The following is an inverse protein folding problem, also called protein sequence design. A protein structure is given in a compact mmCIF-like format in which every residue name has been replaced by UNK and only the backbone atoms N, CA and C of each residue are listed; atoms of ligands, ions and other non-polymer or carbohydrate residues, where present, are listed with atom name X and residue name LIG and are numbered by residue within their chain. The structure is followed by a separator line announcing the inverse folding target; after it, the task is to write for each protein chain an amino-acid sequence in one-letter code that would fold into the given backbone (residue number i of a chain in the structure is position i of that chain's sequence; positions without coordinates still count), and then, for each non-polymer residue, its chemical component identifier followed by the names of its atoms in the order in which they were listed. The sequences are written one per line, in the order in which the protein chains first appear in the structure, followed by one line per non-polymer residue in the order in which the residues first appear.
data_IF_163558175393
#
_entry.id   IF_163558175393
#
_cell.length_a   1.000
_cell.length_b   1.000
_cell.length_c   1.000
_cell.angle_alpha   90.00
_cell.angle_beta   90.00
_cell.angle_gamma   90.00
#
_symmetry.space_group_name_H-M   'P 1'
#
loop_
_entity.id
_entity.type
_entity.pdbx_description
1 polymer ?
#
# COMPACT_ATOMS: atom_id res chain seq x y z
N UNK A 1 20.56 -10.84 -12.52
CA UNK A 1 21.23 -9.39 -13.55
C UNK A 1 19.78 -8.61 -13.51
N UNK A 2 19.69 -7.19 -13.32
CA UNK A 2 19.13 -6.22 -13.59
C UNK A 2 18.65 -6.27 -14.70
N UNK A 3 17.30 -6.02 -15.77
CA UNK A 3 17.06 -5.80 -16.56
C UNK A 3 15.97 -4.96 -16.73
N UNK A 4 15.95 -3.49 -17.31
CA UNK A 4 15.03 -2.80 -17.12
C UNK A 4 14.15 -2.62 -18.60
N UNK A 5 13.14 -3.24 -19.04
CA UNK A 5 12.43 -2.44 -20.40
C UNK A 5 12.16 -0.96 -20.99
N UNK A 6 11.61 -0.06 -19.66
CA UNK A 6 11.59 1.12 -19.83
C UNK A 6 11.36 1.68 -18.53
N UNK A 7 11.94 2.86 -18.65
CA UNK A 7 11.77 3.49 -17.74
C UNK A 7 11.63 5.36 -18.23
N UNK A 8 10.64 5.95 -17.51
CA UNK A 8 10.14 6.95 -17.70
C UNK A 8 9.66 7.88 -16.72
N UNK A 9 9.73 9.42 -16.33
CA UNK A 9 8.59 9.70 -15.58
C UNK A 9 7.25 10.09 -16.22
N UNK A 10 6.35 10.02 -15.18
CA UNK A 10 4.86 10.66 -15.10
C UNK A 10 4.79 11.91 -14.91
N UNK A 11 3.81 12.05 -15.85
CA UNK A 11 3.17 14.00 -16.00
C UNK A 11 2.52 14.04 -14.26
N UNK A 12 3.28 15.09 -14.38
CA UNK A 12 3.04 15.83 -12.45
C UNK A 12 1.61 16.32 -13.15
N UNK A 13 0.73 15.53 -11.33
CA UNK A 13 -0.83 16.14 -11.26
C UNK A 13 -0.05 18.08 -11.17
N UNK A 14 -1.78 18.38 -11.60
CA UNK A 14 -1.80 20.06 -11.56
C UNK A 14 -1.92 20.29 -10.19
N UNK A 15 -2.27 20.25 -9.17
CA UNK A 15 -2.14 20.35 -8.16
C UNK A 15 -0.99 19.79 -7.15
N UNK A 16 0.03 19.72 -7.85
CA UNK A 16 1.61 19.74 -6.80
C UNK A 16 2.46 20.73 -7.44
N UNK A 17 3.20 21.49 -6.87
CA UNK A 17 4.17 22.63 -6.67
C UNK A 17 4.88 22.53 -8.18
N UNK A 18 5.36 23.02 -8.82
CA UNK A 18 6.16 23.13 -9.90
C UNK A 18 7.88 22.71 -9.39
N UNK A 19 8.25 22.48 -7.75
CA UNK A 19 9.34 21.90 -7.73
C UNK A 19 8.77 20.49 -7.19
N UNK A 20 8.11 19.57 -6.84
CA UNK A 20 7.87 18.46 -6.31
C UNK A 20 8.40 17.40 -7.10
N UNK A 21 8.91 16.50 -7.13
CA UNK A 21 9.06 15.04 -7.75
C UNK A 21 8.00 14.70 -8.79
N UNK A 22 8.82 13.97 -10.03
CA UNK A 22 7.88 13.47 -10.43
C UNK A 22 7.73 11.61 -10.02
N UNK A 23 6.57 11.46 -10.35
CA UNK A 23 7.17 9.52 -10.56
C UNK A 23 7.15 8.91 -11.35
N UNK A 24 8.28 8.04 -11.01
CA UNK A 24 8.63 7.48 -12.00
C UNK A 24 8.07 6.12 -12.48
N UNK A 25 7.46 5.36 -13.58
CA UNK A 25 7.15 4.87 -13.71
C UNK A 25 8.19 3.56 -14.52
N UNK A 26 8.54 2.44 -14.06
CA UNK A 26 9.44 1.45 -14.32
C UNK A 26 8.90 0.37 -14.54
N UNK A 27 9.37 -0.38 -16.02
CA UNK A 27 8.81 -1.82 -16.45
C UNK A 27 10.01 -2.88 -16.05
N UNK A 28 10.12 -3.59 -15.62
CA UNK A 28 11.38 -4.68 -15.04
C UNK A 28 11.05 -5.75 -16.27
N UNK A 29 11.89 -6.13 -16.80
CA UNK A 29 11.89 -7.34 -17.90
C UNK A 29 11.24 -8.57 -17.32
N UNK A 30 12.06 -9.03 -16.13
CA UNK A 30 11.69 -10.53 -14.92
C UNK A 30 10.42 -9.74 -13.85
N UNK A 31 9.48 -10.64 -13.82
CA UNK A 31 8.41 -10.60 -12.86
C UNK A 31 9.18 -10.79 -11.22
N UNK A 32 9.93 -12.31 -11.16
CA UNK A 32 11.03 -12.58 -10.15
C UNK A 32 11.93 -11.36 -9.61
N UNK A 33 12.39 -10.50 -10.26
CA UNK A 33 12.90 -9.26 -10.11
C UNK A 33 12.15 -8.17 -9.73
N UNK A 34 11.19 -7.34 -9.99
CA UNK A 34 9.76 -7.08 -9.61
C UNK A 34 9.73 -7.32 -8.18
N UNK A 35 9.38 -8.28 -8.38
CA UNK A 35 8.81 -8.90 -6.48
C UNK A 35 9.40 -8.59 -5.70
N UNK A 36 11.05 -8.91 -5.78
CA UNK A 36 12.26 -9.15 -5.23
C UNK A 36 12.28 -7.63 -4.58
N UNK A 37 12.50 -6.67 -5.44
CA UNK A 37 12.85 -5.29 -5.05
C UNK A 37 11.53 -4.63 -4.40
N UNK A 38 10.32 -5.30 -5.08
CA UNK A 38 9.02 -4.41 -3.65
C UNK A 38 8.64 -4.99 -2.36
N UNK A 39 9.43 -6.84 -2.62
CA UNK A 39 9.35 -7.09 -1.13
C UNK A 39 10.15 -6.37 -0.26
N UNK A 40 11.60 -6.28 -0.78
CA UNK A 40 12.95 -5.50 -0.10
C UNK A 40 12.52 -4.35 0.23
N UNK A 41 11.65 -3.12 -0.69
CA UNK A 41 11.25 -2.25 0.26
C UNK A 41 10.10 -2.37 1.24
N UNK A 42 9.30 -2.86 1.08
CA UNK A 42 8.74 -2.87 2.70
C UNK A 42 9.28 -3.63 3.58
N UNK A 43 10.56 -4.10 3.44
CA UNK A 43 11.21 -5.23 5.03
C UNK A 43 12.23 -3.93 5.24
N UNK A 44 12.46 -2.86 4.19
CA UNK A 44 13.69 -2.22 4.81
C UNK A 44 13.52 -0.92 6.01
N UNK A 45 14.04 -1.48 7.56
CA UNK A 45 14.47 -0.85 8.44
C UNK A 45 14.96 0.82 7.83
N UNK A 46 16.03 1.01 6.93
CA UNK A 46 16.70 1.60 6.64
C UNK A 46 16.58 2.33 5.21
N UNK A 47 15.86 3.59 5.05
CA UNK A 47 16.10 4.30 3.94
C UNK A 47 17.05 4.36 2.81
N UNK A 48 16.86 4.32 1.59
CA UNK A 48 17.80 4.37 0.84
C UNK A 48 18.69 5.88 1.08
N UNK A 49 20.38 5.58 0.97
CA UNK A 49 20.84 6.33 1.03
C UNK A 49 20.74 7.85 -0.33
N UNK A 50 21.15 8.88 0.08
CA UNK A 50 20.39 10.04 -0.60
C UNK A 50 18.66 10.23 -0.94
N UNK A 51 18.09 8.60 -0.91
CA UNK A 51 17.22 9.21 -1.04
C UNK A 51 15.92 8.59 0.09
N UNK A 52 16.35 9.38 1.56
CA UNK A 52 15.43 8.88 2.18
C UNK A 52 13.93 8.85 2.26
N UNK A 53 12.86 9.31 1.16
CA UNK A 53 11.67 9.95 1.48
C UNK A 53 10.85 8.60 -0.06
N UNK A 54 12.06 8.23 -0.27
CA UNK A 54 11.74 7.35 -1.75
C UNK A 54 10.45 5.98 -1.01
N UNK A 55 9.30 5.54 -1.80
CA UNK A 55 8.71 4.68 -2.05
C UNK A 55 8.71 4.24 -2.87
N UNK A 56 8.07 2.94 -2.94
CA UNK A 56 8.33 1.79 -4.01
C UNK A 56 7.18 0.91 -4.00
N UNK A 57 6.31 1.60 -5.17
CA UNK A 57 4.75 0.48 -5.21
C UNK A 57 4.58 0.15 -6.46
N UNK A 58 3.57 -1.03 -6.29
CA UNK A 58 3.62 -1.58 -6.93
C UNK A 58 2.62 -1.22 -8.19
N UNK A 59 2.63 -0.89 -9.37
CA UNK A 59 1.59 -0.28 -10.25
C UNK A 59 0.40 -1.13 -10.68
N UNK A 60 -0.47 -0.58 -10.45
CA UNK A 60 -1.97 -1.16 -10.39
C UNK A 60 -2.90 -0.35 -11.18
N UNK A 61 -4.30 -1.41 -12.02
CA UNK A 61 -4.95 -1.02 -12.58
C UNK A 61 -5.86 -0.13 -11.24
N UNK A 62 -6.56 0.97 -12.51
CA UNK A 62 -7.75 1.37 -11.45
C UNK A 62 -8.96 0.47 -11.04
N UNK A 63 -9.22 0.08 -11.50
CA UNK A 63 -10.45 -0.94 -11.07
C UNK A 63 -9.67 -1.75 -10.02
N UNK A 64 -8.86 -2.70 -9.98
CA UNK A 64 -7.99 -2.96 -8.50
C UNK A 64 -8.41 -2.03 -7.53
N UNK A 65 -7.74 -0.48 -7.56
CA UNK A 65 -7.77 -0.02 -6.47
C UNK A 65 -8.99 0.56 -5.74
N UNK A 66 -9.88 0.42 -7.03
CA UNK A 66 -11.17 0.61 -6.80
C UNK A 66 -11.89 -0.22 -6.16
N UNK A 67 -11.40 -1.69 -5.91
CA UNK A 67 -11.71 -3.11 -5.26
C UNK A 67 -11.14 -2.80 -3.95
N UNK A 68 -9.94 -2.74 -3.90
CA UNK A 68 -9.13 -2.33 -2.75
C UNK A 68 -9.75 -1.75 -1.39
N UNK A 69 -10.38 -0.31 -2.26
CA UNK A 69 -11.00 0.23 -1.32
C UNK A 69 -12.34 0.23 -0.61
N UNK A 70 -12.74 -1.00 -1.51
CA UNK A 70 -14.17 -1.18 -0.76
C UNK A 70 -14.14 -1.92 0.37
N UNK A 71 -12.78 -2.72 0.90
CA UNK A 71 -12.39 -3.29 2.00
C UNK A 71 -11.91 -2.25 3.12
N UNK A 72 -12.04 -1.21 2.83
CA UNK A 72 -11.76 0.00 3.87
C UNK A 72 -12.36 -0.30 5.10
N UNK A 73 -13.58 -0.34 5.44
CA UNK A 73 -13.91 -0.95 6.83
C UNK A 73 -13.14 -2.13 7.19
N UNK A 74 -13.12 -3.43 6.91
CA UNK A 74 -12.37 -4.30 7.08
C UNK A 74 -10.89 -3.82 7.59
N UNK A 75 -10.07 -3.65 6.51
CA UNK A 75 -9.05 -3.14 6.93
C UNK A 75 -9.06 -1.93 7.86
N UNK A 76 -9.63 -1.44 7.88
CA UNK A 76 -9.59 -0.01 9.33
C UNK A 76 -9.67 -0.95 10.79
N UNK A 77 -10.79 -1.99 10.53
CA UNK A 77 -11.14 -2.76 12.02
C UNK A 77 -9.86 -3.70 12.19
N UNK A 78 -8.93 -4.22 11.05
CA UNK A 78 -7.95 -5.05 11.22
C UNK A 78 -6.66 -4.19 11.77
N UNK A 79 -6.46 -2.80 11.41
CA UNK A 79 -5.41 -2.34 12.28
C UNK A 79 -6.26 -1.99 13.52
N UNK A 80 -7.39 -0.94 13.50
CA UNK A 80 -7.69 -1.25 14.89
C UNK A 80 -7.50 -2.20 16.29
N UNK A 81 -7.57 -3.39 15.66
CA UNK A 81 -7.18 -4.49 16.58
C UNK A 81 -5.50 -4.53 16.51
N UNK A 82 -4.57 -3.95 15.89
CA UNK A 82 -3.04 -4.31 16.03
C UNK A 82 -3.00 -5.43 15.14
N UNK A 83 -3.83 -5.99 14.26
CA UNK A 83 -3.71 -6.81 13.45
C UNK A 83 -2.94 -6.32 11.86
N UNK A 84 -1.79 -7.55 11.34
CA UNK A 84 -1.14 -6.87 10.20
C UNK A 84 -1.63 -7.28 8.67
N UNK A 85 -2.10 -6.94 8.32
CA UNK A 85 -2.50 -7.63 6.61
C UNK A 85 -1.63 -7.10 5.54
N UNK A 86 -2.25 -7.94 4.50
CA UNK A 86 -1.16 -7.65 3.29
C UNK A 86 -2.11 -7.69 1.72
N UNK A 87 -2.26 -6.95 0.99
CA UNK A 87 -2.75 -6.96 -0.12
C UNK A 87 -2.21 -8.51 -1.05
N UNK A 88 -3.11 -9.50 -1.80
CA UNK A 88 -3.31 -10.36 -2.18
C UNK A 88 -3.45 -9.80 -3.61
N UNK A 89 -3.01 -9.89 -4.59
CA UNK A 89 -3.71 -9.57 -6.46
C UNK A 89 -4.20 -10.74 -6.55
N UNK A 90 -5.33 -10.29 -7.44
CA UNK A 90 -5.56 -8.41 -7.47
C UNK A 90 -6.12 -8.11 -6.51
N UNK A 91 -7.13 -8.70 -5.47
CA UNK A 91 -7.87 -7.86 -4.74
C UNK A 91 -8.16 -8.64 -3.46
N UNK A 92 -7.57 -9.82 -2.92
CA UNK A 92 -7.33 -10.48 -1.95
C UNK A 92 -7.09 -9.89 -0.59
N UNK A 93 -7.29 -9.73 0.78
CA UNK A 93 -6.94 -9.42 2.24
C UNK A 93 -6.40 -10.34 2.38
N UNK A 94 -4.91 -10.47 2.70
CA UNK A 94 -4.54 -11.45 3.39
C UNK A 94 -4.21 -11.44 5.12
N UNK A 95 -5.33 -11.35 6.11
CA UNK A 95 -4.68 -11.09 7.74
C UNK A 95 -4.02 -12.36 8.33
N UNK A 96 -2.93 -11.44 9.17
CA UNK A 96 -2.24 -12.41 9.72
C UNK A 96 -2.98 -12.27 11.24
N UNK A 97 -3.46 -13.69 11.90
CA UNK A 97 -4.39 -14.05 13.14
C UNK A 97 -3.68 -14.88 13.57
N UNK A 98 -3.27 -15.41 14.89
CA UNK A 98 -2.75 -16.12 15.46
C UNK A 98 -1.69 -17.23 15.03
N UNK A 99 -1.20 -16.82 14.32
CA UNK A 99 0.38 -16.89 13.42
C UNK A 99 -0.42 -17.76 12.17
N UNK A 100 -1.77 -18.14 11.52
CA UNK A 100 -2.46 -18.14 10.67
C UNK A 100 -2.41 -17.38 9.52
N UNK A 101 -2.44 -17.52 8.18
CA UNK A 101 -2.71 -16.16 7.43
C UNK A 101 -4.29 -16.75 7.09
N UNK A 102 -5.23 -15.80 7.17
CA UNK A 102 -6.80 -15.67 6.62
C UNK A 102 -6.84 -14.89 5.26
N UNK A 103 -7.45 -15.71 4.35
CA UNK A 103 -7.75 -15.36 3.09
C UNK A 103 -8.57 -14.41 3.09
N UNK A 104 -9.16 -12.98 3.09
CA UNK A 104 -10.78 -12.58 2.43
C UNK A 104 -10.42 -12.13 1.39
N UNK A 105 -12.01 -12.43 0.45
CA UNK A 105 -11.78 -12.53 -1.08
C UNK A 105 -12.88 -11.32 -1.33
N UNK A 106 -14.17 -10.98 -0.42
CA UNK A 106 -14.52 -9.93 -0.34
C UNK A 106 -15.18 -9.18 0.56
N UNK A 107 -15.29 -7.83 1.04
CA UNK A 107 -15.46 -7.46 1.90
C UNK A 107 -16.50 -7.80 3.18
N UNK A 108 -17.50 -8.12 2.73
CA UNK A 108 -18.59 -9.18 3.33
C UNK A 108 -18.17 -10.24 4.10
N UNK A 109 -17.11 -11.31 3.46
CA UNK A 109 -16.52 -12.29 4.02
C UNK A 109 -15.27 -11.33 5.20
N UNK A 110 -14.89 -11.01 4.95
CA UNK A 110 -13.87 -9.82 5.80
C UNK A 110 -14.64 -9.71 7.13
N UNK A 111 -15.78 -8.85 7.11
CA UNK A 111 -16.64 -8.59 8.28
C UNK A 111 -17.37 -9.40 8.61
N UNK A 112 -17.32 -10.83 7.84
CA UNK A 112 -18.21 -12.16 8.56
C UNK A 112 -16.96 -12.40 9.45
N UNK A 113 -15.77 -12.72 9.25
CA UNK A 113 -14.44 -13.34 9.94
C UNK A 113 -14.28 -12.41 11.32
N UNK A 114 -14.08 -11.36 11.08
CA UNK A 114 -13.96 -10.12 12.20
C UNK A 114 -15.45 -10.25 12.86
N UNK A 115 -16.33 -10.33 12.83
CA UNK A 115 -17.49 -10.89 13.79
C UNK A 115 -16.85 -11.92 14.37
N UNK A 116 -16.26 -13.56 14.08
CA UNK A 116 -15.94 -14.73 14.39
C UNK A 116 -15.34 -14.46 15.39
N UNK A 117 -13.95 -13.41 15.14
CA UNK A 117 -12.80 -12.74 15.98
C UNK A 117 -13.67 -12.36 17.13
N UNK A 118 -14.36 -11.75 17.05
CA UNK A 118 -14.85 -11.02 18.55
C UNK A 118 -14.52 -9.47 18.15
N UNK A 119 -14.34 -9.31 16.92
CA UNK A 119 -13.64 -8.09 16.48
C UNK A 119 -14.36 -6.67 16.22
N UNK A 120 -15.77 -6.83 16.74
CA UNK A 120 -17.03 -6.12 16.68
C UNK A 120 -16.84 -4.80 17.93
N UNK A 121 -16.20 -4.30 17.49
CA UNK A 121 -16.16 -2.50 18.45
C UNK A 121 -16.72 -1.38 17.23
N UNK A 122 -17.26 -0.43 18.06
CA UNK A 122 -18.61 0.83 17.15
C UNK A 122 -17.96 1.57 16.24
N UNK A 123 -18.77 1.82 15.56
CA UNK A 123 -18.76 3.29 15.21
C UNK A 123 -17.20 3.52 14.65
N UNK A 124 -16.87 3.26 13.36
CA UNK A 124 -15.38 4.04 12.68
C UNK A 124 -15.57 5.44 13.45
N UNK A 125 -14.94 5.10 14.52
CA UNK A 125 -14.20 6.49 15.18
C UNK A 125 -13.46 7.22 13.38
N UNK A 126 -13.77 8.43 13.21
CA UNK A 126 -13.77 9.09 11.73
C UNK A 126 -11.71 9.13 12.17
N UNK A 127 -10.91 8.04 11.93
CA UNK A 127 -9.91 8.00 11.57
C UNK A 127 -9.71 8.66 10.26
N UNK A 128 -9.93 10.32 10.43
CA UNK A 128 -8.84 10.52 9.53
C UNK A 128 -7.73 10.20 9.61
N UNK A 129 -7.18 9.83 8.08
CA UNK A 129 -5.96 9.33 7.99
C UNK A 129 -5.27 10.61 8.37
N UNK A 130 -3.98 10.42 9.23
CA UNK A 130 -3.29 11.83 9.39
C UNK A 130 -3.05 12.24 8.13
N UNK A 131 -3.54 13.84 8.00
CA UNK A 131 -3.32 14.11 6.84
C UNK A 131 -2.13 14.37 6.55
N UNK A 132 -1.40 13.01 5.80
CA UNK A 132 0.07 13.70 5.29
C UNK A 132 0.00 15.22 4.82
N UNK A 133 0.25 15.89 5.61
CA UNK A 133 0.29 17.32 4.64
C UNK A 133 2.57 16.30 4.57
N UNK A 134 1.86 16.79 3.05
CA UNK A 134 3.72 16.17 2.50
C UNK A 134 4.20 17.37 2.44
N UNK A 135 4.79 17.67 2.90
CA UNK A 135 6.24 19.03 3.15
C UNK A 135 6.26 19.40 2.24
N UNK A 136 5.37 20.66 1.59
CA UNK A 136 5.78 21.34 0.51
C UNK A 136 7.09 21.65 0.57
N UNK A 137 8.29 21.81 1.12
CA UNK A 137 9.54 22.01 1.54
C UNK A 137 10.85 20.51 1.18
N UNK A 138 10.72 20.89 0.46
CA UNK A 138 11.63 19.15 -0.66
C UNK A 138 13.21 19.96 -0.34
N UNK A 139 13.01 21.07 0.47
CA UNK A 139 14.55 21.61 0.03
C UNK A 139 15.42 21.75 1.92
N UNK A 140 14.86 21.32 3.00
CA UNK A 140 15.08 21.18 4.42
C UNK A 140 14.81 19.36 4.72
N UNK A 141 16.30 19.49 4.78
CA UNK A 141 16.97 18.00 4.93
C UNK A 141 18.04 17.59 5.06
#
# INVERSE_FOLDING_TARGET
MLLVDRVHRLPRPRFLPETAPQDVLLRMHYYHVKEIILKSSRNKATPLEGYPNLLIFADLSASTLRRRKEFAPVANSVRAHGLRFRWGFPTKMLVTKDNATQVITSPEDGLRKLQSWGFMDQRPEHHTPPTRRIPLDWHKT
#
